data_IF_755267683842
#
_entry.id   IF_755267683842
#
_cell.length_a   1.000
_cell.length_b   1.000
_cell.length_c   1.000
_cell.angle_alpha   90.00
_cell.angle_beta   90.00
_cell.angle_gamma   90.00
#
_symmetry.space_group_name_H-M   'P 1'
#
loop_
_entity.id
_entity.type
_entity.pdbx_description
1 polymer ?
#
# COMPACT_ATOMS: atom_id res chain seq x y z
N UNK A 1 2.30 27.17 -15.81
CA UNK A 1 1.33 25.83 -15.18
C UNK A 1 2.23 24.96 -14.03
N UNK A 2 1.54 25.01 -12.92
CA UNK A 2 2.76 24.24 -12.01
C UNK A 2 2.42 22.45 -12.10
N UNK A 3 3.11 21.83 -12.96
CA UNK A 3 3.41 20.49 -12.39
C UNK A 3 2.96 19.61 -10.54
N UNK A 4 2.07 19.47 -10.48
CA UNK A 4 2.23 19.26 -8.82
C UNK A 4 2.95 17.67 -9.02
N UNK A 5 4.24 17.54 -8.33
CA UNK A 5 5.17 16.20 -8.86
C UNK A 5 4.68 15.67 -7.88
N UNK A 6 3.91 15.80 -6.86
CA UNK A 6 4.13 14.74 -6.17
C UNK A 6 2.48 14.52 -4.97
N UNK A 7 2.05 13.50 -5.04
CA UNK A 7 0.73 13.46 -4.13
C UNK A 7 1.17 14.05 -2.83
N UNK A 8 -0.04 14.96 -2.37
CA UNK A 8 -0.15 15.29 -0.51
C UNK A 8 -0.20 14.09 0.27
N UNK A 9 0.80 13.93 1.12
CA UNK A 9 0.54 13.14 1.74
C UNK A 9 -0.60 13.46 3.23
N UNK A 10 -1.47 12.06 2.96
CA UNK A 10 -3.04 12.87 4.29
C UNK A 10 -2.52 12.23 5.46
N UNK A 11 -1.58 12.01 6.44
CA UNK A 11 -1.49 11.64 7.84
C UNK A 11 -2.84 11.70 8.51
N UNK A 12 -3.99 10.97 8.18
CA UNK A 12 -5.08 11.11 9.05
C UNK A 12 -5.76 10.07 8.41
N UNK A 13 -6.75 9.46 9.55
CA UNK A 13 -7.46 8.19 9.02
C UNK A 13 -7.89 8.06 7.91
N UNK A 14 -7.69 7.46 6.96
CA UNK A 14 -8.43 6.97 5.40
C UNK A 14 -9.62 7.03 5.97
N UNK A 15 -10.88 7.61 4.91
CA UNK A 15 -12.08 7.30 4.60
C UNK A 15 -12.24 6.11 4.60
N UNK A 16 -12.71 5.19 4.92
CA UNK A 16 -13.28 3.21 4.51
C UNK A 16 -12.59 2.78 5.64
N UNK A 17 -13.30 1.95 6.46
CA UNK A 17 -13.44 1.00 7.23
C UNK A 17 -12.84 -0.15 6.51
N UNK A 18 -10.84 -0.31 6.17
CA UNK A 18 -10.37 -1.39 5.49
C UNK A 18 -10.37 -2.65 6.65
N UNK A 19 -10.96 -3.78 6.24
CA UNK A 19 -10.78 -4.89 7.44
C UNK A 19 -9.56 -5.71 7.18
N UNK A 20 -8.97 -4.63 8.45
CA UNK A 20 -7.22 -4.93 7.61
C UNK A 20 -6.79 -6.11 8.77
N UNK A 21 -7.66 -6.89 9.02
CA UNK A 21 -7.36 -7.91 10.05
C UNK A 21 -7.74 -9.36 9.37
N UNK A 22 -8.23 -8.98 7.86
CA UNK A 22 -7.76 -10.00 7.51
C UNK A 22 -6.88 -10.09 6.12
N UNK A 23 -6.35 -11.34 5.81
CA UNK A 23 -5.56 -11.35 4.03
C UNK A 23 -6.55 -10.23 2.97
N UNK A 24 -7.57 -10.45 2.68
CA UNK A 24 -8.03 -9.95 1.94
C UNK A 24 -8.37 -7.95 2.25
N UNK A 25 -8.32 -7.97 3.18
CA UNK A 25 -7.71 -6.55 3.41
C UNK A 25 -6.74 -5.77 3.05
N UNK A 26 -5.62 -7.09 3.96
CA UNK A 26 -3.87 -6.27 3.36
C UNK A 26 -4.16 -6.25 2.00
N UNK A 27 -4.38 -7.32 0.64
CA UNK A 27 -4.44 -7.17 -0.25
C UNK A 27 -4.97 -6.13 -0.83
N UNK A 28 -5.62 -5.45 -0.57
CA UNK A 28 -7.09 -4.80 -0.71
C UNK A 28 -5.94 -3.15 -0.20
N UNK A 29 -5.52 -3.50 0.39
CA UNK A 29 -4.63 -2.34 1.15
C UNK A 29 -3.57 -2.04 0.33
N UNK A 30 -2.27 -2.93 0.00
CA UNK A 30 -1.80 -3.08 -1.29
C UNK A 30 -2.02 -2.59 -2.87
N UNK A 31 -2.93 -3.00 -2.65
CA UNK A 31 -3.99 -2.72 -3.95
C UNK A 31 -3.98 -1.19 -4.11
N UNK A 32 -4.39 -0.58 -3.24
CA UNK A 32 -5.20 0.66 -2.76
C UNK A 32 -3.70 1.29 -2.81
N UNK A 33 -2.74 1.06 -2.23
CA UNK A 33 -1.38 2.00 -2.38
C UNK A 33 -0.90 1.89 -3.79
N UNK A 34 -0.74 0.68 -4.13
CA UNK A 34 0.57 0.93 -5.76
C UNK A 34 -0.35 1.63 -6.56
N UNK A 35 -1.98 1.63 -6.70
CA UNK A 35 -2.67 2.28 -7.64
C UNK A 35 -2.52 3.64 -6.97
N UNK A 36 -2.84 4.75 -6.22
CA UNK A 36 -2.54 5.71 -5.47
C UNK A 36 -1.15 6.15 -6.56
N UNK A 37 0.03 5.40 -6.27
CA UNK A 37 1.69 6.14 -6.32
C UNK A 37 1.50 5.78 -8.32
N UNK A 38 0.75 4.46 -8.84
CA UNK A 38 0.61 4.65 -10.03
C UNK A 38 -0.35 5.65 -10.93
N UNK A 39 -1.17 6.11 -10.33
CA UNK A 39 -1.93 7.20 -10.92
C UNK A 39 -1.36 8.55 -11.10
N UNK A 40 -0.01 8.70 -10.40
CA UNK A 40 1.02 9.90 -10.20
C UNK A 40 2.51 9.57 -11.03
N UNK A 41 1.99 8.38 -11.62
CA UNK A 41 3.23 7.96 -12.54
C UNK A 41 4.72 7.22 -11.57
N UNK A 42 4.62 6.54 -10.11
CA UNK A 42 5.38 6.25 -9.70
C UNK A 42 5.24 5.00 -9.73
N UNK A 43 6.01 4.56 -9.50
CA UNK A 43 6.05 2.66 -9.33
C UNK A 43 6.59 2.10 -7.99
N UNK A 44 5.59 1.55 -6.67
CA UNK A 44 5.92 0.99 -5.68
C UNK A 44 5.59 -0.24 -5.64
N UNK A 45 7.09 -0.76 -4.79
CA UNK A 45 6.55 -2.33 -4.73
C UNK A 45 6.01 -2.27 -3.25
N UNK A 46 5.01 -3.16 -3.12
CA UNK A 46 4.47 -3.63 -1.77
C UNK A 46 4.16 -5.00 -1.65
N UNK A 47 4.62 -5.34 -0.57
CA UNK A 47 4.54 -6.41 0.18
C UNK A 47 3.82 -6.89 1.51
N UNK A 48 2.82 -8.25 1.46
CA UNK A 48 2.34 -8.64 2.20
C UNK A 48 2.98 -9.34 3.78
N UNK A 49 3.34 -9.47 4.75
CA UNK A 49 3.85 -10.29 5.40
C UNK A 49 2.73 -10.75 6.51
N UNK A 50 2.67 -12.08 6.79
CA UNK A 50 1.66 -12.66 7.62
C UNK A 50 2.74 -12.66 8.81
N UNK A 51 2.12 -12.18 9.99
CA UNK A 51 2.09 -12.23 11.38
C UNK A 51 1.52 -13.00 12.03
N UNK A 52 1.64 -14.50 11.92
CA UNK A 52 1.15 -15.38 13.12
C UNK A 52 0.97 -14.77 14.76
N UNK A 53 0.33 -14.24 15.43
CA UNK A 53 0.19 -14.07 16.88
C UNK A 53 0.09 -15.65 17.42
N UNK A 54 1.11 -15.63 18.25
CA UNK A 54 1.63 -17.05 18.73
C UNK A 54 -0.18 -16.76 19.83
N UNK A 55 -0.52 -18.10 20.31
CA UNK A 55 -1.24 -18.32 21.11
C UNK A 55 -1.65 -18.55 22.50
N UNK A 56 -1.92 -16.93 22.04
CA UNK A 56 -2.93 -16.51 23.73
C UNK A 56 -4.46 -17.18 24.01
N UNK A 57 -4.13 -18.66 24.05
CA UNK A 57 -5.05 -19.30 25.31
C UNK A 57 -6.65 -19.64 24.84
N UNK A 58 -6.94 -18.55 24.08
CA UNK A 58 -8.56 -18.40 23.74
C UNK A 58 -8.83 -18.09 22.59
N UNK A 59 -9.18 -18.91 21.78
CA UNK A 59 -10.66 -19.35 20.93
C UNK A 59 -10.75 -18.51 19.80
N UNK A 60 -9.70 -17.68 19.32
CA UNK A 60 -9.72 -16.94 17.93
C UNK A 60 -8.23 -16.71 17.16
N UNK A 61 -7.43 -17.87 16.81
CA UNK A 61 -6.28 -17.40 16.30
C UNK A 61 -6.56 -16.72 14.96
N UNK A 62 -6.37 -15.12 15.26
CA UNK A 62 -6.76 -13.92 14.35
C UNK A 62 -4.96 -13.91 13.54
N UNK A 63 -4.98 -14.39 12.44
CA UNK A 63 -3.64 -14.70 11.45
C UNK A 63 -3.68 -12.22 11.37
N UNK A 64 -2.69 -11.97 11.73
CA UNK A 64 -2.29 -10.61 11.59
C UNK A 64 -1.20 -10.33 10.13
N UNK A 65 -2.09 -9.17 9.91
CA UNK A 65 -0.68 -9.33 7.64
C UNK A 65 -0.35 -7.75 8.12
N UNK A 66 0.84 -7.78 7.87
CA UNK A 66 1.61 -6.79 7.45
C UNK A 66 1.76 -6.01 6.55
N UNK A 67 1.66 -4.61 5.76
CA UNK A 67 1.82 -4.64 4.48
C UNK A 67 2.92 -3.49 4.33
N UNK A 68 4.20 -3.69 3.79
CA UNK A 68 4.84 -2.55 3.87
C UNK A 68 5.46 -2.04 2.34
N UNK A 69 6.07 -1.00 2.08
CA UNK A 69 5.68 -0.29 0.99
C UNK A 69 7.72 0.01 0.92
N UNK A 70 8.09 -0.33 -0.14
CA UNK A 70 9.42 0.30 -0.53
C UNK A 70 9.88 2.39 -0.76
N UNK A 71 8.74 2.41 -0.74
CA UNK A 71 8.86 4.25 0.40
C UNK A 71 10.13 4.51 1.31
N UNK A 72 10.75 5.52 0.73
CA UNK A 72 11.74 6.20 1.52
C UNK A 72 11.29 7.75 1.81
N UNK A 73 11.47 8.01 3.08
CA UNK A 73 10.74 9.17 3.74
C UNK A 73 9.17 9.34 3.28
N UNK A 74 8.28 8.01 2.92
CA UNK A 74 7.28 8.59 2.56
C UNK A 74 7.09 8.56 1.22
N UNK A 75 7.93 8.58 0.15
CA UNK A 75 8.22 9.11 -1.10
C UNK A 75 8.29 7.69 -2.00
N UNK A 76 8.10 7.38 -2.66
CA UNK A 76 8.52 6.60 -4.07
C UNK A 76 9.70 6.72 -4.55
N UNK A 77 10.16 6.29 -4.81
CA UNK A 77 11.80 6.33 -5.39
C UNK A 77 11.72 5.60 -7.35
N UNK A 78 10.81 5.07 -7.47
CA UNK A 78 11.34 4.51 -9.02
C UNK A 78 9.60 5.08 -9.60
N UNK A 79 10.32 5.38 -11.14
CA UNK A 79 9.31 6.21 -11.97
C UNK A 79 8.26 5.00 -13.10
N UNK A 80 7.10 5.07 -13.04
CA UNK A 80 6.15 4.58 -14.28
C UNK A 80 7.24 4.22 -15.35
N UNK A 81 8.22 3.54 -16.00
CA UNK A 81 8.20 4.53 -17.44
C UNK A 81 7.15 4.27 -17.75
N UNK A 82 7.12 5.36 -18.82
CA UNK A 82 5.77 5.04 -19.45
C UNK A 82 5.89 4.11 -20.84
N UNK A 83 4.49 3.47 -20.96
CA UNK A 83 4.28 2.65 -22.02
C UNK A 83 4.86 3.09 -23.16
N UNK A 84 5.37 2.85 -23.70
CA UNK A 84 6.16 2.95 -25.14
C UNK A 84 4.92 3.36 -25.77
N UNK A 85 4.62 4.37 -26.57
CA UNK A 85 3.49 5.23 -27.18
C UNK A 85 4.19 4.51 -28.47
N UNK A 86 3.26 2.90 -29.14
CA UNK A 86 3.52 2.16 -30.19
C UNK A 86 3.36 3.72 -31.23
N UNK A 87 4.47 3.54 -31.60
CA UNK A 87 4.28 4.89 -32.75
C UNK A 87 3.41 3.75 -34.35
#
# INVERSE_FOLDING_TARGET
MRHKTHPRFFPGPTRGHLDSFSEQGARELAHRIRNAWGKLGWDVEVRIERISSEDIGDIRSKAHYTVRSDLVNGMAQRRLSAPLASA
#
